data_IF_407292657537
#
_entry.id   IF_407292657537
#
_cell.length_a   1.000
_cell.length_b   1.000
_cell.length_c   1.000
_cell.angle_alpha   90.00
_cell.angle_beta   90.00
_cell.angle_gamma   90.00
#
_symmetry.space_group_name_H-M   'P 1'
#
loop_
_entity.id
_entity.type
_entity.pdbx_description
1 polymer ?
#
# COMPACT_ATOMS: atom_id res chain seq x y z
N UNK A 1 9.11 -6.30 -18.09
CA UNK A 1 8.99 -6.93 -16.79
C UNK A 1 8.77 -8.80 -16.45
N UNK A 2 8.88 -9.54 -15.89
CA UNK A 2 8.70 -10.68 -15.56
C UNK A 2 7.19 -10.97 -14.55
N UNK A 3 6.39 -11.79 -14.65
CA UNK A 3 4.97 -11.65 -13.63
C UNK A 3 5.32 -11.83 -12.79
N UNK A 4 6.35 -12.44 -12.11
CA UNK A 4 6.86 -13.00 -10.78
C UNK A 4 7.03 -12.08 -10.33
N UNK A 5 8.53 -11.00 -11.06
CA UNK A 5 8.90 -9.79 -10.57
C UNK A 5 7.82 -8.69 -10.08
N UNK A 6 6.89 -9.02 -11.08
CA UNK A 6 5.66 -8.05 -10.93
C UNK A 6 5.10 -8.14 -9.77
N UNK A 7 4.62 -9.26 -9.24
CA UNK A 7 3.90 -9.75 -7.95
C UNK A 7 4.47 -9.78 -7.11
N UNK A 8 5.55 -9.60 -6.68
CA UNK A 8 6.61 -9.63 -5.60
C UNK A 8 6.94 -7.79 -5.59
N UNK A 9 7.27 -6.86 -6.63
CA UNK A 9 7.85 -5.46 -6.29
C UNK A 9 5.79 -4.88 -6.20
N UNK A 10 4.70 -5.72 -6.22
CA UNK A 10 3.19 -5.16 -6.07
C UNK A 10 3.35 -6.06 -4.53
N UNK A 11 3.72 -6.66 -3.68
CA UNK A 11 3.66 -7.35 -2.54
C UNK A 11 4.42 -6.07 -1.74
N UNK A 12 5.69 -6.14 -2.23
CA UNK A 12 6.19 -4.80 -1.53
C UNK A 12 5.93 -3.53 -1.49
N UNK A 13 5.30 -2.95 -2.07
CA UNK A 13 4.91 -1.52 -2.54
C UNK A 13 3.56 -2.06 -1.74
N UNK A 14 2.83 -2.74 -1.48
CA UNK A 14 1.36 -3.11 -0.73
C UNK A 14 1.80 -2.74 0.85
N UNK A 15 3.24 -3.26 1.77
CA UNK A 15 3.54 -3.41 2.69
C UNK A 15 4.35 -2.43 3.26
N UNK A 16 4.77 -1.59 2.00
CA UNK A 16 5.44 -0.47 2.49
C UNK A 16 4.96 0.95 2.88
N UNK A 17 3.71 1.14 2.05
CA UNK A 17 2.42 1.60 2.07
C UNK A 17 1.70 1.75 3.30
N UNK A 18 1.76 0.70 4.21
CA UNK A 18 0.95 0.39 5.06
C UNK A 18 1.41 1.33 5.95
N UNK A 19 0.60 1.81 7.28
CA UNK A 19 0.64 2.65 8.00
C UNK A 19 1.92 2.36 9.06
N UNK A 20 2.59 2.93 9.06
CA UNK A 20 4.07 3.38 9.93
C UNK A 20 3.82 2.92 11.54
N UNK A 21 3.14 1.90 11.75
CA UNK A 21 2.48 1.51 12.99
C UNK A 21 4.13 0.67 13.87
N UNK A 22 4.21 0.36 14.93
CA UNK A 22 5.21 -0.67 15.87
C UNK A 22 5.29 -1.62 14.98
N UNK A 23 4.62 -2.59 14.26
CA UNK A 23 5.08 -3.95 13.84
C UNK A 23 5.38 -3.30 12.45
N UNK A 24 5.22 -2.51 11.84
CA UNK A 24 5.69 -1.81 10.03
C UNK A 24 7.31 -1.64 10.87
N UNK A 25 7.76 -1.16 12.11
CA UNK A 25 9.16 -0.71 11.78
C UNK A 25 9.42 -1.84 12.26
N UNK A 26 9.35 -3.16 13.04
CA UNK A 26 9.97 -4.03 13.05
C UNK A 26 10.12 -4.96 11.99
N UNK A 27 9.22 -4.65 10.81
CA UNK A 27 9.13 -5.55 9.28
C UNK A 27 10.45 -4.92 8.66
N UNK A 28 10.26 -3.31 8.92
CA UNK A 28 11.14 -2.47 8.00
C UNK A 28 12.92 -3.16 7.32
N UNK A 29 13.39 -4.08 8.18
CA UNK A 29 14.78 -4.62 7.87
C UNK A 29 14.62 -5.96 6.88
N UNK A 30 13.84 -6.92 7.27
CA UNK A 30 13.34 -7.98 6.38
C UNK A 30 12.86 -7.39 4.92
N UNK A 31 11.67 -6.24 5.15
CA UNK A 31 11.00 -5.69 3.60
C UNK A 31 12.70 -5.32 2.86
N UNK A 32 13.57 -4.91 3.45
CA UNK A 32 14.99 -4.20 3.07
C UNK A 32 15.66 -5.46 2.35
N UNK A 33 15.57 -6.16 3.15
CA UNK A 33 16.56 -7.86 2.90
C UNK A 33 15.55 -8.22 1.32
N UNK A 34 14.75 -8.27 1.25
CA UNK A 34 13.55 -8.55 0.27
C UNK A 34 13.71 -7.50 -0.83
N UNK A 35 14.14 -6.60 -1.08
CA UNK A 35 13.96 -5.68 -1.99
C UNK A 35 15.61 -5.59 -2.24
N UNK A 36 16.77 -6.02 -1.81
CA UNK A 36 17.89 -6.19 -2.13
C UNK A 36 18.10 -7.19 -3.48
N UNK A 37 16.93 -8.41 -3.12
CA UNK A 37 17.08 -9.57 -4.36
C UNK A 37 16.45 -9.29 -5.70
N UNK A 38 15.52 -8.09 -5.90
CA UNK A 38 14.90 -7.78 -7.14
C UNK A 38 16.16 -7.56 -8.10
N UNK A 39 15.08 -7.63 -9.31
CA UNK A 39 15.76 -7.36 -10.60
C UNK A 39 15.82 -5.96 -10.82
N UNK A 40 17.25 -5.05 -11.21
CA UNK A 40 17.44 -3.75 -11.37
C UNK A 40 16.64 -3.32 -12.46
N UNK A 41 15.51 -1.91 -12.17
CA UNK A 41 14.49 -1.21 -12.48
C UNK A 41 14.20 -0.35 -12.09
N UNK A 42 13.35 0.54 -12.80
CA UNK A 42 12.42 1.28 -11.88
C UNK A 42 12.16 1.72 -11.11
N UNK A 43 11.31 0.68 -11.46
CA UNK A 43 10.58 -0.22 -9.68
C UNK A 43 10.95 -0.37 -8.95
N UNK A 44 12.32 -1.17 -8.64
CA UNK A 44 12.93 -1.83 -7.42
C UNK A 44 13.52 0.10 -7.08
N UNK A 45 14.11 0.49 -8.19
CA UNK A 45 15.07 1.98 -7.67
C UNK A 45 14.15 3.19 -6.78
N UNK A 46 12.65 2.55 -7.15
CA UNK A 46 11.62 3.71 -6.57
C UNK A 46 11.24 3.12 -5.28
N UNK A 47 11.06 1.85 -4.92
CA UNK A 47 10.98 1.06 -3.53
C UNK A 47 12.28 1.62 -2.63
N UNK A 48 13.51 1.81 -3.36
CA UNK A 48 14.88 1.78 -2.67
C UNK A 48 15.04 3.25 -2.33
N UNK A 49 14.13 3.82 -3.26
CA UNK A 49 14.49 5.51 -2.76
C UNK A 49 13.29 6.03 -1.62
N UNK A 50 12.36 4.90 -1.60
CA UNK A 50 11.29 4.66 -0.72
C UNK A 50 12.02 4.48 0.83
N UNK A 51 12.77 3.46 1.34
CA UNK A 51 13.70 3.37 2.32
C UNK A 51 14.07 4.17 2.71
N UNK A 52 15.35 4.64 1.27
CA UNK A 52 16.22 5.82 2.16
C UNK A 52 15.50 6.56 2.66
N UNK A 53 14.42 7.34 2.27
CA UNK A 53 13.51 8.19 3.14
C UNK A 53 13.32 7.34 4.57
N UNK A 54 12.59 7.07 4.79
CA UNK A 54 12.87 5.85 5.58
C UNK A 54 13.45 5.99 7.37
N UNK A 55 14.47 5.35 6.06
CA UNK A 55 15.50 5.38 7.10
C UNK A 55 16.38 6.75 7.42
N UNK A 56 16.30 7.52 6.72
CA UNK A 56 16.89 9.32 7.23
C UNK A 56 15.74 9.82 7.88
N UNK A 57 14.55 9.39 8.09
CA UNK A 57 13.58 10.37 8.91
C UNK A 57 13.36 9.65 10.40
N UNK A 58 13.06 10.50 11.04
CA UNK A 58 13.00 9.55 12.36
C UNK A 58 11.82 9.26 12.71
N UNK A 59 11.26 8.67 13.32
CA UNK A 59 9.72 7.71 13.19
C UNK A 59 9.00 8.73 13.38
N UNK A 60 8.95 9.27 14.31
CA UNK A 60 7.64 10.48 14.53
C UNK A 60 7.17 11.59 13.25
N UNK A 61 8.46 11.92 12.40
CA UNK A 61 8.44 13.06 11.56
C UNK A 61 8.06 12.20 10.64
N UNK A 62 8.25 10.78 10.15
CA UNK A 62 8.00 10.20 9.18
C UNK A 62 6.38 9.56 9.42
N UNK A 63 6.61 9.13 10.10
CA UNK A 63 4.97 8.84 10.63
C UNK A 63 3.52 10.27 10.35
N UNK A 64 4.18 11.44 10.57
CA UNK A 64 3.48 12.50 10.39
C UNK A 64 3.44 13.13 8.91
N UNK A 65 4.95 12.79 8.47
CA UNK A 65 4.94 12.76 6.36
C UNK A 65 3.78 11.97 5.82
N UNK A 66 3.59 10.61 6.49
CA UNK A 66 2.54 9.79 5.71
C UNK A 66 1.61 10.34 6.00
N UNK A 67 1.07 10.73 7.30
CA UNK A 67 -0.65 11.01 7.03
C UNK A 67 -0.91 12.29 6.73
N UNK A 68 0.41 13.44 6.33
CA UNK A 68 0.49 14.48 5.56
C UNK A 68 -0.16 14.16 3.89
N UNK A 69 0.79 13.19 3.69
CA UNK A 69 0.84 12.72 2.15
C UNK A 69 -0.86 11.84 1.20
N UNK A 70 -0.62 10.79 2.52
CA UNK A 70 -1.54 9.83 2.09
C UNK A 70 -3.14 9.59 2.84
N UNK A 71 -2.92 10.30 3.95
CA UNK A 71 -4.36 10.53 4.17
C UNK A 71 -5.69 12.18 4.07
N UNK A 72 -4.28 13.06 4.44
CA UNK A 72 -4.66 14.44 3.78
C UNK A 72 -4.38 14.77 2.52
N UNK A 73 -3.48 14.47 1.52
CA UNK A 73 -3.04 14.48 0.31
C UNK A 73 -4.14 14.53 -0.55
N UNK A 74 -4.63 15.38 -1.19
CA UNK A 74 -5.31 14.72 -2.16
C UNK A 74 -5.03 13.89 -3.59
N UNK A 75 -3.93 14.05 -3.92
CA UNK A 75 -3.42 13.49 -5.41
C UNK A 75 -2.85 12.01 -4.76
N UNK A 76 -2.05 11.39 -3.66
CA UNK A 76 -2.02 10.18 -3.15
C UNK A 76 -2.63 9.95 -2.13
N UNK A 77 -3.62 10.29 -1.54
CA UNK A 77 -4.75 9.34 -0.91
C UNK A 77 -4.80 8.09 -1.36
N UNK A 78 -4.40 6.67 -0.70
CA UNK A 78 -4.19 5.59 -0.79
C UNK A 78 -5.61 4.98 -0.82
N UNK A 79 -7.15 5.90 -0.73
CA UNK A 79 -8.39 5.60 -0.80
C UNK A 79 -8.52 5.13 -1.80
N UNK A 80 -8.74 3.75 -2.71
CA UNK A 80 -8.88 4.00 -3.71
C UNK A 80 -10.15 4.21 -4.99
N UNK A 81 -11.12 5.08 -4.38
CA UNK A 81 -12.46 5.44 -4.61
C UNK A 81 -12.51 7.26 -3.95
N UNK A 82 -11.62 7.85 -3.47
CA UNK A 82 -11.62 9.35 -3.16
C UNK A 82 -11.13 10.02 -4.22
N UNK A 83 -10.43 9.98 -5.21
CA UNK A 83 -9.79 10.36 -6.05
C UNK A 83 -10.73 10.64 -7.62
N UNK A 84 -11.27 9.45 -7.89
CA UNK A 84 -12.35 9.17 -8.67
C UNK A 84 -13.77 9.75 -8.92
N UNK A 85 -14.23 9.42 -7.44
CA UNK A 85 -15.91 9.38 -6.49
C UNK A 85 -15.83 10.29 -5.86
N UNK A 86 -15.07 11.29 -5.29
CA UNK A 86 -15.26 11.79 -4.46
C UNK A 86 -16.12 11.19 -2.76
N UNK A 87 -17.61 12.08 -2.69
CA UNK A 87 -18.63 11.46 -2.19
C UNK A 87 -19.51 11.14 -2.16
N UNK A 88 -19.54 10.75 -3.86
CA UNK A 88 -20.93 10.26 -4.13
C UNK A 88 -21.41 9.34 -3.91
N UNK A 89 -22.90 8.85 -4.36
CA UNK A 89 -23.28 7.30 -4.48
C UNK A 89 -22.36 6.23 -5.39
N UNK A 90 -21.30 7.22 -6.33
CA UNK A 90 -20.59 6.13 -7.31
C UNK A 90 -19.29 5.62 -6.83
N UNK A 91 -18.84 6.28 -5.16
CA UNK A 91 -18.20 5.50 -3.87
C UNK A 91 -18.29 4.36 -3.72
N UNK A 92 -20.12 4.09 -3.13
CA UNK A 92 -20.59 2.45 -3.05
C UNK A 92 -20.25 1.71 -3.82
N UNK A 93 -20.68 2.17 -5.07
CA UNK A 93 -20.64 1.15 -6.17
C UNK A 93 -19.26 0.73 -6.41
N UNK A 94 -18.16 1.47 -6.34
CA UNK A 94 -17.08 0.59 -7.05
C UNK A 94 -15.87 0.00 -5.45
N UNK A 95 -16.77 0.45 -4.12
CA UNK A 95 -16.07 -0.29 -2.98
C UNK A 95 -17.11 -1.74 -3.59
N UNK A 96 -18.40 -1.80 -3.74
CA UNK A 96 -19.35 -3.24 -3.79
C UNK A 96 -18.25 -4.25 -4.57
N UNK A 97 -17.98 -3.29 -5.76
CA UNK A 97 -17.43 -4.09 -6.96
C UNK A 97 -16.07 -4.74 -6.38
N UNK A 98 -15.36 -3.52 -6.07
CA UNK A 98 -13.78 -4.45 -5.37
C UNK A 98 -13.91 -5.57 -4.77
N UNK A 99 -14.94 -5.61 -3.45
CA UNK A 99 -15.63 -6.60 -2.61
C UNK A 99 -15.68 -7.46 -3.55
N UNK A 100 -16.85 -7.80 -4.30
CA UNK A 100 -16.70 -8.77 -5.22
C UNK A 100 -15.93 -9.15 -6.25
N UNK A 101 -15.00 -8.38 -6.29
CA UNK A 101 -13.59 -9.03 -7.15
C UNK A 101 -12.66 -10.07 -6.04
N UNK A 102 -12.60 -9.25 -4.97
CA UNK A 102 -11.97 -10.10 -3.67
C UNK A 102 -12.49 -11.67 -3.81
N UNK A 103 -13.68 -11.61 -3.28
CA UNK A 103 -14.88 -12.39 -2.66
C UNK A 103 -14.06 -13.98 -4.13
N UNK A 104 -14.53 -13.61 -5.31
CA UNK A 104 -14.86 -13.78 -6.66
C UNK A 104 -12.89 -14.73 -6.50
N UNK A 105 -12.02 -13.90 -6.02
CA UNK A 105 -11.04 -14.07 -5.47
C UNK A 105 -10.69 -15.46 -4.40
N UNK A 106 -11.22 -15.74 -3.74
CA UNK A 106 -11.40 -16.42 -2.24
C UNK A 106 -10.36 -15.57 -1.45
N UNK A 107 -10.40 -14.12 -1.42
CA UNK A 107 -9.87 -13.37 -0.18
C UNK A 107 -10.91 -12.01 0.23
N UNK A 108 -11.78 -13.07 0.99
CA UNK A 108 -12.92 -12.66 1.45
C UNK A 108 -12.52 -12.33 3.34
N UNK A 109 -12.33 -11.14 3.90
CA UNK A 109 -11.99 -11.00 5.36
C UNK A 109 -13.40 -11.46 6.32
N UNK A 110 -13.11 -11.81 7.13
CA UNK A 110 -14.23 -12.61 8.00
C UNK A 110 -14.83 -11.80 8.68
N UNK A 111 -14.60 -10.75 8.44
CA UNK A 111 -15.56 -9.45 8.92
C UNK A 111 -17.14 -9.24 7.87
N UNK A 112 -16.73 -9.96 6.97
CA UNK A 112 -18.07 -9.57 5.56
C UNK A 112 -18.89 -10.86 5.74
N UNK A 113 -19.25 -12.15 6.24
CA UNK A 113 -20.11 -12.54 6.70
C UNK A 113 -21.27 -12.01 7.26
N UNK A 114 -21.44 -10.80 7.99
CA UNK A 114 -22.37 -10.05 8.68
C UNK A 114 -23.43 -9.53 7.88
N UNK A 115 -22.78 -9.07 6.25
CA UNK A 115 -23.58 -8.25 5.46
C UNK A 115 -23.95 -8.93 3.60
N UNK A 116 -23.73 -10.06 4.30
CA UNK A 116 -24.00 -10.98 2.89
C UNK A 116 -25.09 -12.47 3.50
#
# INVERSE_FOLDING_TARGET
MKKETARRIFRLASLLFQYPDEHWWKELADLHREMTVLPDGPAAGALARFMDIVTRTDRPAFSQAYVETFDFGRQAGLYLTCSRYGDERQRGDALLALKQQYARAGLVSHLLELFL
#
